data_IF_758246379138
#
_entry.id   IF_758246379138
#
_cell.length_a   1.000
_cell.length_b   1.000
_cell.length_c   1.000
_cell.angle_alpha   90.00
_cell.angle_beta   90.00
_cell.angle_gamma   90.00
#
_symmetry.space_group_name_H-M   'P 1'
#
loop_
_entity.id
_entity.type
_entity.pdbx_description
1 polymer ?
#
# COMPACT_ATOMS: atom_id res chain seq x y z
N UNK A 1 26.23 -40.40 -28.80
CA UNK A 1 26.06 -38.88 -28.21
C UNK A 1 24.69 -38.68 -27.70
N UNK A 2 24.22 -38.58 -26.64
CA UNK A 2 23.21 -37.85 -25.81
C UNK A 2 23.38 -37.14 -24.89
N UNK A 3 23.37 -36.05 -24.88
CA UNK A 3 23.78 -34.42 -24.54
C UNK A 3 22.91 -34.34 -23.16
N UNK A 4 23.59 -34.70 -21.92
CA UNK A 4 22.74 -34.45 -20.60
C UNK A 4 22.65 -33.01 -20.62
N UNK A 5 21.63 -32.53 -20.55
CA UNK A 5 21.12 -31.07 -20.18
C UNK A 5 21.56 -31.00 -18.52
N UNK A 6 22.75 -30.64 -18.25
CA UNK A 6 22.99 -29.65 -16.86
C UNK A 6 21.77 -28.70 -16.29
N UNK A 7 21.19 -29.29 -15.64
CA UNK A 7 20.37 -27.99 -14.70
C UNK A 7 21.63 -27.77 -13.82
N UNK A 8 21.62 -26.06 -14.55
CA UNK A 8 22.45 -24.94 -13.62
C UNK A 8 21.65 -24.69 -11.89
N UNK A 9 22.26 -25.76 -11.15
CA UNK A 9 21.87 -25.54 -9.98
C UNK A 9 22.27 -23.33 -9.49
N UNK A 10 21.23 -22.86 -9.83
CA UNK A 10 21.73 -21.38 -8.76
C UNK A 10 22.94 -21.39 -7.71
N UNK A 11 23.49 -20.82 -7.76
CA UNK A 11 24.66 -20.94 -6.57
C UNK A 11 23.71 -20.59 -5.19
N UNK A 12 23.90 -21.00 -4.15
CA UNK A 12 23.05 -20.58 -3.18
C UNK A 12 23.74 -19.24 -2.50
N UNK A 13 25.13 -18.58 -2.99
CA UNK A 13 25.29 -17.63 -3.00
C UNK A 13 24.62 -15.97 -3.64
N UNK A 14 24.49 -16.65 -4.68
CA UNK A 14 23.27 -16.11 -6.01
C UNK A 14 22.21 -15.61 -5.50
N UNK A 15 21.50 -16.79 -4.82
CA UNK A 15 20.65 -16.43 -4.29
C UNK A 15 20.42 -15.78 -3.06
N UNK A 16 21.56 -15.80 -1.85
CA UNK A 16 21.25 -15.07 -0.97
C UNK A 16 21.51 -13.46 -1.60
N UNK A 17 22.74 -13.21 -2.45
CA UNK A 17 22.43 -12.14 -2.53
C UNK A 17 21.73 -11.29 -3.18
N UNK A 18 21.04 -12.43 -4.54
CA UNK A 18 19.74 -11.24 -4.89
C UNK A 18 18.75 -11.24 -3.70
N UNK A 19 18.50 -12.17 -2.78
CA UNK A 19 17.60 -11.77 -1.69
C UNK A 19 18.31 -10.32 -0.89
N UNK A 20 19.13 -10.36 -0.73
CA UNK A 20 19.88 -9.06 0.00
C UNK A 20 20.10 -7.89 -0.82
N UNK A 21 19.97 -7.89 -2.15
CA UNK A 21 19.91 -6.95 -2.92
C UNK A 21 18.28 -6.59 -2.89
N UNK A 22 17.07 -7.15 -3.23
CA UNK A 22 15.91 -7.30 -2.86
C UNK A 22 15.85 -6.49 -1.93
N UNK A 23 16.34 -7.19 -0.73
CA UNK A 23 15.65 -6.17 0.87
C UNK A 23 16.46 -5.04 1.18
N UNK A 24 17.41 -5.00 0.31
CA UNK A 24 17.95 -3.61 0.39
C UNK A 24 17.39 -2.76 -0.61
N UNK A 25 16.72 -3.03 -1.40
CA UNK A 25 15.52 -2.09 -2.22
C UNK A 25 14.98 -1.96 -1.91
N UNK A 26 14.17 -3.12 -1.53
CA UNK A 26 13.20 -2.73 -0.29
C UNK A 26 13.01 -1.61 1.04
N UNK A 27 14.05 -2.14 1.62
CA UNK A 27 14.49 -0.67 3.00
C UNK A 27 15.00 0.25 2.53
N UNK A 28 15.85 0.43 0.94
CA UNK A 28 15.89 1.49 0.54
C UNK A 28 14.75 2.55 0.21
N UNK A 29 13.39 1.98 -0.53
CA UNK A 29 12.07 2.08 -0.75
C UNK A 29 11.77 2.48 0.51
N UNK A 30 12.23 2.01 1.49
CA UNK A 30 11.43 2.78 2.48
C UNK A 30 11.64 3.64 3.50
N UNK A 31 13.19 3.83 3.36
CA UNK A 31 14.03 4.95 4.05
C UNK A 31 13.83 5.75 2.95
N UNK A 32 14.20 5.69 1.50
CA UNK A 32 14.01 6.80 0.71
C UNK A 32 12.66 7.40 0.94
N UNK A 33 11.53 7.13 1.57
CA UNK A 33 10.37 7.88 2.04
C UNK A 33 10.81 8.81 3.05
N UNK A 34 11.95 8.98 3.50
CA UNK A 34 12.67 10.19 4.45
C UNK A 34 13.92 11.02 3.63
N UNK A 35 14.30 10.71 2.12
CA UNK A 35 15.13 11.81 1.78
C UNK A 35 14.59 12.46 0.35
N UNK A 36 15.41 13.76 0.92
CA UNK A 36 14.23 15.31 0.30
C UNK A 36 15.21 15.56 -1.53
N UNK A 37 15.07 14.46 -2.14
CA UNK A 37 15.21 14.45 -3.84
C UNK A 37 14.71 13.51 -3.88
N UNK A 38 13.09 13.50 -4.17
CA UNK A 38 12.46 13.04 -5.19
C UNK A 38 12.54 13.92 -6.29
N UNK A 39 13.12 13.59 -7.65
CA UNK A 39 13.39 14.61 -8.82
C UNK A 39 12.02 15.09 -8.88
N UNK A 40 12.32 16.59 -9.33
CA UNK A 40 11.02 17.30 -9.23
C UNK A 40 10.87 17.42 -10.05
N UNK A 41 9.45 16.53 -10.99
CA UNK A 41 8.83 16.32 -12.31
C UNK A 41 8.07 17.66 -12.30
N UNK A 42 8.99 18.80 -12.52
CA UNK A 42 8.00 20.36 -13.25
C UNK A 42 6.95 19.50 -14.00
N UNK A 43 5.53 19.65 -13.58
CA UNK A 43 4.66 19.78 -14.28
C UNK A 43 3.79 20.61 -13.67
N UNK A 44 2.96 21.46 -14.16
CA UNK A 44 1.52 22.19 -14.41
C UNK A 44 0.33 20.92 -13.49
N UNK A 45 0.10 21.93 -12.65
CA UNK A 45 -1.28 21.56 -11.86
C UNK A 45 -2.46 21.09 -12.56
N UNK A 46 -1.85 20.04 -13.31
CA UNK A 46 -3.24 19.32 -14.20
C UNK A 46 -3.74 17.33 -13.15
N UNK A 47 -4.75 16.99 -13.80
CA UNK A 47 -5.28 16.10 -13.36
C UNK A 47 -4.06 14.98 -13.76
N UNK A 48 -3.24 14.83 -15.22
CA UNK A 48 -2.14 14.35 -15.69
C UNK A 48 -1.28 14.03 -14.95
N UNK A 49 -1.04 15.39 -13.70
CA UNK A 49 0.41 14.85 -12.77
C UNK A 49 -0.06 13.98 -11.68
N UNK A 50 -1.70 14.08 -11.38
CA UNK A 50 -1.76 12.89 -10.05
C UNK A 50 -1.78 11.30 -11.00
N UNK A 51 -1.90 11.61 -12.04
CA UNK A 51 -1.92 9.89 -12.74
C UNK A 51 -0.49 9.67 -12.87
N UNK A 52 0.43 10.24 -13.59
CA UNK A 52 1.70 10.00 -13.72
C UNK A 52 2.54 9.72 -12.50
N UNK A 53 1.82 10.44 -10.84
CA UNK A 53 2.09 10.16 -9.76
C UNK A 53 1.70 9.14 -9.30
N UNK A 54 0.81 8.67 -9.45
CA UNK A 54 0.31 7.59 -9.51
C UNK A 54 0.70 5.99 -10.25
N UNK A 55 0.76 6.25 -11.34
CA UNK A 55 1.43 5.59 -12.63
C UNK A 55 3.23 4.94 -11.67
N UNK A 56 3.65 6.52 -11.68
CA UNK A 56 5.01 6.03 -10.66
C UNK A 56 5.22 5.43 -9.57
N UNK A 57 4.23 5.64 -8.53
CA UNK A 57 3.56 5.03 -7.40
C UNK A 57 3.72 3.64 -7.85
N UNK A 58 2.84 3.68 -8.53
CA UNK A 58 2.59 2.19 -9.09
C UNK A 58 3.35 1.05 -9.97
N UNK A 59 4.60 1.53 -10.24
CA UNK A 59 5.93 0.67 -10.47
C UNK A 59 6.92 0.71 -9.17
N UNK A 60 6.92 1.85 -8.52
CA UNK A 60 7.75 1.68 -7.64
C UNK A 60 7.67 0.62 -6.40
N UNK A 61 6.72 1.32 -5.81
CA UNK A 61 6.41 1.13 -4.23
C UNK A 61 5.14 -0.09 -4.35
N UNK A 62 4.25 0.60 -5.18
CA UNK A 62 2.60 -0.33 -5.58
C UNK A 62 3.16 -1.76 -6.02
N UNK A 63 4.10 -1.64 -7.23
CA UNK A 63 4.42 -2.90 -7.85
C UNK A 63 4.88 -4.28 -6.64
N UNK A 64 5.96 -3.57 -5.72
CA UNK A 64 6.64 -4.72 -5.00
C UNK A 64 5.95 -5.14 -4.01
N UNK A 65 5.03 -4.11 -2.80
CA UNK A 65 4.08 -3.99 -1.97
C UNK A 65 3.06 -5.11 -2.53
N UNK A 66 2.55 -4.73 -3.48
CA UNK A 66 0.95 -6.15 -3.67
C UNK A 66 1.58 -7.16 -4.59
N UNK A 67 2.60 -7.15 -4.99
CA UNK A 67 3.65 -8.61 -5.49
C UNK A 67 3.78 -9.26 -4.27
N UNK A 68 4.08 -9.18 -2.97
CA UNK A 68 4.46 -9.86 -2.19
C UNK A 68 2.91 -9.90 -1.55
N UNK A 69 2.19 -9.27 -1.53
CA UNK A 69 0.94 -9.71 -0.58
C UNK A 69 -0.04 -10.68 -2.01
N UNK A 70 -0.13 -10.79 -2.83
CA UNK A 70 -1.01 -10.96 -4.24
C UNK A 70 0.24 -12.16 -5.39
N UNK A 71 1.20 -12.06 -4.98
CA UNK A 71 2.19 -13.04 -6.09
C UNK A 71 2.28 -14.36 -5.50
N UNK A 72 2.17 -14.65 -4.06
CA UNK A 72 1.82 -16.09 -3.52
C UNK A 72 0.70 -17.05 -4.19
N UNK A 73 -0.67 -15.89 -4.33
CA UNK A 73 -1.94 -16.07 -5.06
C UNK A 73 -1.67 -16.82 -6.47
N UNK A 74 -0.96 -15.87 -7.22
CA UNK A 74 -0.26 -15.79 -8.80
C UNK A 74 0.60 -17.13 -8.94
N UNK A 75 1.26 -17.89 -7.87
CA UNK A 75 2.26 -18.51 -8.08
C UNK A 75 1.73 -19.82 -8.02
N UNK A 76 0.16 -19.78 -6.40
CA UNK A 76 0.16 -21.04 -6.50
C UNK A 76 -0.96 -21.65 -7.36
N UNK A 77 -1.51 -20.33 -8.52
CA UNK A 77 -2.14 -21.08 -9.37
C UNK A 77 -1.44 -21.33 -10.58
N UNK A 78 -0.24 -20.98 -11.09
CA UNK A 78 0.40 -21.12 -12.20
C UNK A 78 1.01 -22.40 -11.16
N UNK A 79 1.65 -22.95 -10.21
CA UNK A 79 1.97 -23.96 -9.25
C UNK A 79 0.70 -25.31 -9.96
N UNK A 80 -0.30 -25.06 -9.82
CA UNK A 80 -1.23 -25.78 -9.81
C UNK A 80 -1.78 -26.01 -11.64
N UNK A 81 -1.52 -24.88 -12.93
CA UNK A 81 -1.89 -24.82 -14.03
C UNK A 81 -0.82 -25.79 -14.46
N UNK A 82 0.26 -25.50 -14.26
CA UNK A 82 1.69 -26.72 -14.43
C UNK A 82 1.80 -27.81 -13.71
N UNK A 83 1.12 -28.37 -12.88
CA UNK A 83 0.33 -29.63 -12.50
C UNK A 83 -0.38 -30.14 -13.42
N UNK A 84 -1.39 -29.47 -13.76
CA UNK A 84 -2.97 -29.61 -14.30
C UNK A 84 -1.92 -30.09 -16.56
N UNK A 85 -1.84 -29.17 -16.55
CA UNK A 85 -0.80 -29.40 -17.86
C UNK A 85 0.25 -30.67 -18.14
N UNK A 86 0.97 -30.80 -17.16
CA UNK A 86 1.67 -32.70 -16.98
C UNK A 86 0.84 -33.68 -16.66
N UNK A 87 -0.39 -33.70 -16.04
CA UNK A 87 -1.53 -34.40 -15.74
C UNK A 87 -1.84 -34.23 -17.06
N UNK A 88 -2.40 -34.30 -17.49
CA UNK A 88 -3.07 -33.99 -19.12
C UNK A 88 -2.01 -34.40 -19.99
N UNK A 89 -0.71 -34.30 -19.96
CA UNK A 89 -0.35 -34.97 -21.05
C UNK A 89 0.36 -35.97 -20.69
N UNK A 90 0.56 -36.62 -19.33
CA UNK A 90 0.67 -38.10 -18.73
C UNK A 90 -0.63 -39.10 -19.59
N UNK A 91 -1.44 -38.55 -20.45
CA UNK A 91 -2.67 -39.56 -20.86
C UNK A 91 -2.48 -39.76 -22.10
N UNK A 92 -1.63 -38.83 -22.67
CA UNK A 92 -1.78 -38.31 -24.73
C UNK A 92 -0.62 -38.61 -24.88
N UNK A 93 -0.13 -39.84 -25.41
CA UNK A 93 1.64 -39.80 -25.90
C UNK A 93 1.14 -38.85 -27.00
N UNK A 94 1.17 -38.23 -27.85
CA UNK A 94 1.10 -37.90 -29.23
C UNK A 94 0.67 -36.24 -29.85
N UNK A 95 0.52 -35.43 -28.47
CA UNK A 95 1.13 -34.09 -29.06
C UNK A 95 1.95 -32.97 -28.86
N UNK A 96 2.48 -32.20 -30.04
CA UNK A 96 3.91 -31.69 -29.95
C UNK A 96 4.07 -30.65 -28.53
N UNK A 97 5.44 -30.75 -28.29
CA UNK A 97 5.96 -29.52 -27.26
C UNK A 97 4.94 -28.36 -27.14
N UNK A 98 4.20 -28.13 -26.56
CA UNK A 98 3.75 -26.65 -26.00
C UNK A 98 4.32 -25.93 -25.57
N UNK A 99 5.20 -24.85 -26.34
CA UNK A 99 5.82 -24.54 -24.79
C UNK A 99 5.04 -24.03 -23.70
N UNK A 100 4.84 -23.90 -22.67
CA UNK A 100 4.02 -23.24 -21.61
C UNK A 100 4.22 -21.79 -22.01
N UNK A 101 2.82 -21.39 -22.69
CA UNK A 101 3.03 -19.58 -22.80
C UNK A 101 2.60 -19.70 -21.96
N UNK A 102 3.64 -19.41 -20.44
CA UNK A 102 3.34 -18.55 -18.75
C UNK A 102 3.03 -17.31 -18.99
N UNK A 103 3.34 -16.47 -19.99
CA UNK A 103 2.70 -14.78 -19.96
C UNK A 103 1.61 -15.57 -20.00
N UNK A 104 0.52 -16.05 -21.01
CA UNK A 104 -0.95 -15.93 -21.10
C UNK A 104 -2.09 -15.87 -19.73
N UNK A 105 -1.43 -16.79 -18.89
CA UNK A 105 -2.42 -16.75 -17.75
C UNK A 105 -2.11 -15.59 -16.76
N UNK A 106 -0.90 -14.89 -17.22
CA UNK A 106 -0.25 -13.64 -16.54
C UNK A 106 -1.12 -12.57 -16.59
N UNK A 107 -0.78 -12.53 -18.15
CA UNK A 107 -1.72 -11.33 -18.75
C UNK A 107 -3.48 -11.35 -18.25
N UNK A 108 -3.78 -12.41 -18.42
CA UNK A 108 -5.47 -12.52 -17.84
C UNK A 108 -5.69 -12.33 -16.65
N UNK A 109 -4.51 -12.60 -15.62
CA UNK A 109 -4.90 -11.73 -14.21
C UNK A 109 -4.36 -10.63 -14.25
N UNK A 110 -3.39 -9.68 -15.08
CA UNK A 110 -3.45 -8.51 -14.80
C UNK A 110 -4.56 -7.52 -15.84
N UNK A 111 -5.10 -8.09 -16.50
CA UNK A 111 -5.82 -7.36 -17.49
C UNK A 111 -6.96 -7.18 -16.44
N UNK A 112 -7.86 -8.58 -15.91
CA UNK A 112 -8.92 -8.44 -14.78
C UNK A 112 -8.59 -7.89 -13.54
N UNK A 113 -7.13 -7.49 -12.83
CA UNK A 113 -6.90 -6.75 -12.00
C UNK A 113 -7.12 -5.37 -12.56
N UNK A 114 -6.30 -4.69 -13.71
CA UNK A 114 -6.97 -3.73 -14.40
C UNK A 114 -8.63 -3.01 -14.00
N UNK A 115 -9.38 -3.83 -14.78
CA UNK A 115 -10.40 -3.76 -14.88
C UNK A 115 -11.12 -3.85 -13.43
N UNK A 116 -11.02 -4.60 -12.89
CA UNK A 116 -11.46 -4.60 -11.11
C UNK A 116 -11.14 -3.25 -10.23
N UNK A 117 -10.04 -3.00 -10.15
CA UNK A 117 -9.45 -1.85 -9.69
C UNK A 117 -9.66 -0.62 -10.42
N UNK A 118 -10.13 -0.55 -11.62
CA UNK A 118 -10.47 0.52 -12.28
C UNK A 118 -12.14 0.86 -12.08
N UNK A 119 -12.66 0.02 -12.13
CA UNK A 119 -14.08 -0.27 -11.59
C UNK A 119 -14.35 0.11 -10.15
N UNK A 120 -13.40 -0.23 -8.87
CA UNK A 120 -13.66 -0.18 -8.05
C UNK A 120 -13.30 1.60 -7.81
N UNK A 121 -11.85 2.07 -8.28
CA UNK A 121 -11.83 3.39 -8.38
C UNK A 121 -12.88 4.04 -8.64
N UNK A 122 -13.91 4.26 -9.80
CA UNK A 122 -15.05 4.59 -10.16
C UNK A 122 -16.24 4.59 -8.78
N UNK A 123 -15.85 3.75 -8.46
CA UNK A 123 -17.23 3.30 -7.23
C UNK A 123 -16.58 4.35 -6.24
N UNK A 124 -15.45 4.14 -6.05
CA UNK A 124 -15.25 4.82 -4.90
C UNK A 124 -14.95 6.39 -4.90
N UNK A 125 -14.32 6.95 -6.22
CA UNK A 125 -14.42 8.31 -6.64
C UNK A 125 -16.09 8.79 -6.39
N UNK A 126 -16.82 8.11 -7.28
CA UNK A 126 -18.64 8.35 -6.75
C UNK A 126 -19.18 8.32 -5.24
N UNK A 127 -18.38 7.44 -4.51
CA UNK A 127 -18.88 7.45 -3.14
C UNK A 127 -18.47 8.71 -2.41
N UNK A 128 -16.99 8.96 -2.56
CA UNK A 128 -16.46 10.17 -2.15
C UNK A 128 -16.75 11.75 -2.04
N UNK A 129 -17.92 11.80 -3.01
CA UNK A 129 -18.63 12.70 -3.12
C UNK A 129 -19.64 12.36 -2.31
N UNK A 130 -20.33 11.58 -1.40
CA UNK A 130 -21.40 11.55 -0.58
C UNK A 130 -20.79 11.40 0.85
N UNK A 131 -19.55 10.01 0.99
CA UNK A 131 -18.98 9.97 2.30
C UNK A 131 -17.99 10.21 2.81
N UNK A 132 -17.70 11.75 3.61
CA UNK A 132 -17.28 12.20 4.26
C UNK A 132 -16.70 11.04 5.43
N UNK A 133 -16.04 9.61 5.04
CA UNK A 133 -15.65 8.80 6.35
C UNK A 133 -15.28 9.37 6.82
N UNK A 134 -15.17 9.44 8.37
CA UNK A 134 -15.31 9.70 9.83
C UNK A 134 -13.47 9.38 10.10
N UNK A 135 -12.54 10.00 10.21
CA UNK A 135 -11.34 9.96 10.95
C UNK A 135 -11.16 8.63 11.50
N UNK A 136 -12.00 8.49 12.72
CA UNK A 136 -12.59 7.03 13.62
C UNK A 136 -12.83 6.17 12.88
N UNK A 137 -13.28 5.95 11.68
CA UNK A 137 -14.03 5.04 10.66
C UNK A 137 -12.80 4.42 10.18
N UNK A 138 -12.11 5.10 9.67
CA UNK A 138 -10.75 5.05 8.77
C UNK A 138 -9.96 4.17 9.89
N UNK A 139 -9.41 4.84 10.87
CA UNK A 139 -8.60 4.49 11.64
C UNK A 139 -8.91 2.32 12.12
N UNK A 140 -10.19 2.43 12.83
CA UNK A 140 -11.00 0.69 12.92
C UNK A 140 -10.47 0.15 11.91
N UNK A 141 -10.84 0.79 10.78
CA UNK A 141 -10.77 -0.20 9.50
C UNK A 141 -8.70 -0.84 9.20
N UNK A 142 -8.48 0.19 9.20
CA UNK A 142 -6.65 -0.17 9.32
C UNK A 142 -6.21 -0.71 10.24
N UNK A 143 -6.76 -0.34 11.39
CA UNK A 143 -6.61 -1.58 12.51
C UNK A 143 -6.64 -2.83 11.93
N UNK A 144 -8.27 -3.23 11.96
CA UNK A 144 -8.78 -4.69 11.43
C UNK A 144 -7.71 -5.26 9.82
N UNK A 145 -7.60 -4.05 9.16
CA UNK A 145 -6.70 -4.66 7.94
C UNK A 145 -5.11 -5.04 8.71
N UNK A 146 -4.55 -3.99 9.40
CA UNK A 146 -3.20 -4.25 9.86
C UNK A 146 -3.58 -5.99 10.69
N UNK A 147 -4.36 -5.85 11.36
CA UNK A 147 -4.10 -7.24 12.24
C UNK A 147 -4.01 -8.70 11.05
N UNK A 148 -5.14 -8.12 9.90
CA UNK A 148 -5.09 -9.56 9.15
C UNK A 148 -3.95 -9.63 8.45
N UNK A 149 -3.08 -8.72 7.81
CA UNK A 149 -2.05 -8.51 7.45
C UNK A 149 -0.78 -9.69 7.98
N UNK A 150 -0.99 -9.55 9.58
CA UNK A 150 -0.26 -9.86 10.39
C UNK A 150 -0.56 -11.36 10.48
N UNK A 151 -1.93 -11.81 10.86
CA UNK A 151 -2.21 -13.04 10.73
C UNK A 151 -1.58 -13.49 9.67
N UNK A 152 -2.42 -13.09 8.12
CA UNK A 152 -1.87 -13.63 7.45
C UNK A 152 -0.23 -13.92 7.06
N UNK A 153 0.60 -12.85 7.57
CA UNK A 153 2.01 -13.04 7.44
C UNK A 153 2.78 -14.46 8.67
N UNK A 154 2.34 -14.50 9.88
CA UNK A 154 2.36 -15.13 10.76
C UNK A 154 2.17 -16.49 10.13
N UNK A 155 1.03 -16.89 8.89
CA UNK A 155 0.91 -18.31 9.12
C UNK A 155 1.58 -18.35 7.74
N UNK A 156 2.41 -17.76 6.68
CA UNK A 156 3.36 -18.20 6.14
C UNK A 156 4.77 -18.47 6.78
N UNK A 157 4.91 -17.93 7.77
CA UNK A 157 5.49 -18.47 8.76
C UNK A 157 5.87 -19.87 9.41
N UNK A 158 4.78 -20.13 9.37
CA UNK A 158 4.14 -21.48 10.13
C UNK A 158 4.55 -21.48 11.58
N UNK A 159 4.63 -20.34 11.95
CA UNK A 159 5.20 -20.83 13.08
C UNK A 159 3.94 -21.50 14.91
N UNK A 160 3.23 -21.48 14.31
CA UNK A 160 1.96 -22.22 15.23
C UNK A 160 0.57 -22.35 14.40
N UNK A 161 -0.10 -23.54 14.50
CA UNK A 161 -1.15 -23.78 13.83
C UNK A 161 -2.84 -23.53 14.02
N UNK A 162 -2.43 -22.09 14.88
CA UNK A 162 -3.25 -21.71 15.54
C UNK A 162 -3.36 -20.40 14.38
N UNK A 163 -2.77 -19.96 13.91
CA UNK A 163 -2.41 -19.08 12.53
C UNK A 163 -3.11 -19.32 11.70
N UNK A 164 -3.48 -21.00 11.12
CA UNK A 164 -4.44 -21.43 10.06
C UNK A 164 -5.54 -21.17 10.39
N UNK A 165 -6.64 -20.23 11.49
CA UNK A 165 -7.62 -20.23 11.63
C UNK A 165 -7.95 -18.86 11.24
N UNK A 166 -6.68 -18.20 10.70
CA UNK A 166 -7.23 -16.42 10.48
C UNK A 166 -7.02 -16.11 9.00
N UNK A 167 -6.85 -17.54 8.37
CA UNK A 167 -7.21 -17.42 6.93
C UNK A 167 -8.90 -17.84 6.57
N UNK A 168 -9.27 -16.71 5.96
CA UNK A 168 -10.63 -17.09 5.70
C UNK A 168 -10.37 -18.25 4.50
N UNK A 169 -9.95 -19.28 4.23
CA UNK A 169 -10.16 -20.48 3.16
C UNK A 169 -11.42 -19.69 2.66
N UNK A 170 -11.57 -19.98 1.56
CA UNK A 170 -12.83 -19.91 0.47
C UNK A 170 -13.93 -20.65 0.84
N UNK A 171 -15.44 -20.77 1.51
CA UNK A 171 -15.99 -21.74 1.75
C UNK A 171 -15.97 -22.75 0.86
N UNK A 172 -16.10 -24.27 1.56
CA UNK A 172 -16.17 -25.23 0.79
C UNK A 172 -16.54 -25.52 -0.73
N UNK A 173 -17.77 -24.48 -0.43
CA UNK A 173 -18.60 -24.36 -1.83
C UNK A 173 -17.96 -23.73 -2.94
N UNK A 174 -17.36 -22.20 -2.28
CA UNK A 174 -16.45 -21.85 -3.70
C UNK A 174 -15.37 -22.35 -4.24
N UNK A 175 -14.39 -23.19 -3.46
CA UNK A 175 -13.30 -24.14 -3.40
C UNK A 175 -14.02 -24.94 -4.06
N UNK A 176 -15.27 -25.96 -4.16
CA UNK A 176 -15.92 -26.70 -4.81
C UNK A 176 -16.45 -26.27 -6.23
N UNK A 177 -16.93 -25.29 -6.58
CA UNK A 177 -17.25 -24.80 -7.23
C UNK A 177 -15.96 -24.17 -8.58
N UNK A 178 -14.68 -23.72 -7.61
CA UNK A 178 -13.70 -23.46 -8.59
C UNK A 178 -12.97 -24.66 -9.15
N UNK A 179 -12.94 -26.06 -8.32
CA UNK A 179 -12.58 -27.42 -8.64
C UNK A 179 -13.32 -27.82 -9.94
N UNK A 180 -14.67 -27.73 -9.79
CA UNK A 180 -15.22 -28.15 -10.89
C UNK A 180 -15.18 -27.78 -12.38
N UNK A 181 -15.18 -25.92 -12.15
CA UNK A 181 -15.04 -25.09 -12.92
C UNK A 181 -13.72 -25.16 -13.70
N UNK A 182 -12.81 -25.58 -12.83
CA UNK A 182 -11.38 -25.57 -13.15
C UNK A 182 -10.89 -26.77 -14.01
N UNK A 183 -12.17 -27.88 -13.80
CA UNK A 183 -12.09 -29.29 -14.70
C UNK A 183 -12.46 -29.11 -16.62
N UNK A 184 -12.44 -27.87 -16.77
CA UNK A 184 -13.08 -27.21 -17.90
C UNK A 184 -12.41 -26.27 -18.78
N UNK A 185 -11.40 -25.50 -17.78
CA UNK A 185 -10.75 -24.15 -18.52
C UNK A 185 -9.61 -23.66 -17.69
N UNK A 186 -8.64 -23.83 -18.57
CA UNK A 186 -7.45 -23.33 -17.83
C UNK A 186 -7.23 -21.50 -17.33
N UNK A 187 -7.82 -21.27 -18.68
CA UNK A 187 -8.08 -19.87 -18.78
C UNK A 187 -8.87 -18.80 -17.49
N UNK A 188 -9.70 -19.61 -16.81
CA UNK A 188 -11.22 -18.59 -15.79
C UNK A 188 -10.28 -18.46 -14.47
N UNK A 189 -8.94 -19.37 -13.70
CA UNK A 189 -8.85 -19.19 -12.73
C UNK A 189 -8.15 -18.19 -12.63
N UNK A 190 -7.33 -17.44 -13.73
CA UNK A 190 -6.27 -16.56 -13.47
C UNK A 190 -6.86 -15.26 -13.39
N UNK A 191 -7.94 -15.34 -13.90
CA UNK A 191 -9.37 -14.16 -14.27
C UNK A 191 -9.99 -13.89 -13.15
N UNK A 192 -10.24 -14.74 -12.29
CA UNK A 192 -11.03 -15.02 -11.25
C UNK A 192 -10.18 -14.52 -9.71
N UNK A 193 -9.27 -14.66 -9.73
CA UNK A 193 -7.86 -14.37 -8.98
C UNK A 193 -7.66 -12.88 -9.00
N UNK A 194 -7.58 -12.67 -10.57
CA UNK A 194 -7.10 -11.25 -10.40
C UNK A 194 -8.25 -9.98 -10.25
N UNK A 195 -9.25 -10.83 -10.37
CA UNK A 195 -11.40 -9.67 -9.43
C UNK A 195 -10.62 -9.94 -8.34
N UNK A 196 -10.64 -11.32 -7.53
CA UNK A 196 -10.78 -11.15 -5.91
C UNK A 196 -9.57 -10.46 -5.02
N UNK A 197 -8.17 -10.17 -5.95
CA UNK A 197 -7.20 -9.35 -5.66
C UNK A 197 -7.74 -7.75 -5.23
N UNK A 198 -8.75 -7.27 -5.44
CA UNK A 198 -9.34 -6.23 -4.33
C UNK A 198 -10.11 -6.27 -3.58
N UNK A 199 -10.38 -7.40 -2.99
CA UNK A 199 -10.29 -8.04 -1.90
C UNK A 199 -9.04 -8.19 -0.50
N UNK A 200 -7.86 -8.21 -1.72
CA UNK A 200 -6.53 -8.63 -0.69
C UNK A 200 -5.78 -7.19 -1.50
N UNK A 201 -6.10 -5.91 -0.69
CA UNK A 201 -5.68 -4.62 -0.86
C UNK A 201 -3.85 -4.92 -0.28
N UNK A 202 -2.57 -4.17 -1.04
CA UNK A 202 -1.64 -3.90 -0.63
C UNK A 202 -1.73 -1.86 0.15
N UNK A 203 -1.14 -1.72 1.89
CA UNK A 203 -1.24 -0.70 2.06
C UNK A 203 -1.19 0.19 1.23
N UNK A 204 -0.26 0.50 -0.06
CA UNK A 204 0.02 1.84 -0.35
C UNK A 204 -1.23 1.93 -1.70
N UNK A 205 -1.91 0.67 -1.99
CA UNK A 205 -3.51 0.42 -2.90
C UNK A 205 -4.16 0.91 -1.81
N UNK A 206 -4.41 0.52 -0.66
CA UNK A 206 -5.56 1.31 0.31
C UNK A 206 -5.50 2.79 0.95
N UNK A 207 -4.00 3.15 0.43
CA UNK A 207 -3.75 5.09 0.66
C UNK A 207 -4.15 5.57 -0.92
N UNK A 208 -3.86 4.84 -2.38
CA UNK A 208 -4.74 5.46 -3.37
C UNK A 208 -6.05 4.87 -3.55
N UNK A 209 -6.77 4.42 -2.86
CA UNK A 209 -8.03 3.89 -2.70
C UNK A 209 -8.24 4.85 -1.71
N UNK A 210 -8.17 5.43 -0.68
CA UNK A 210 -8.26 6.57 -0.25
C UNK A 210 -8.08 7.49 -0.49
N UNK A 211 -7.12 7.82 -1.41
CA UNK A 211 -6.83 9.79 -2.89
C UNK A 211 -8.20 9.45 -3.77
N UNK A 212 -8.09 7.95 -3.85
CA UNK A 212 -9.83 7.81 -5.13
C UNK A 212 -11.13 8.44 -4.15
N UNK A 213 -11.43 8.17 -3.11
CA UNK A 213 -12.35 8.60 -2.40
C UNK A 213 -12.27 10.16 -2.24
N UNK A 214 -11.00 10.71 -1.47
CA UNK A 214 -10.76 11.83 -1.64
C UNK A 214 -11.16 12.88 -2.90
N UNK A 215 -11.16 12.00 -4.01
CA UNK A 215 -11.07 13.13 -5.14
C UNK A 215 -12.87 13.28 -5.55
N UNK A 216 -13.56 12.44 -5.14
CA UNK A 216 -15.09 13.21 -5.13
C UNK A 216 -15.10 12.86 -6.48
N UNK A 217 -14.73 12.66 -7.50
CA UNK A 217 -15.22 12.20 -8.86
C UNK A 217 -14.97 10.99 -9.37
N UNK A 218 -15.90 10.19 -9.88
CA UNK A 218 -15.85 8.80 -11.04
C UNK A 218 -14.86 8.87 -11.98
N UNK A 219 -14.79 9.85 -12.82
CA UNK A 219 -13.75 9.87 -13.34
C UNK A 219 -12.08 9.77 -13.23
N UNK A 220 -11.93 10.69 -11.95
CA UNK A 220 -10.56 11.05 -11.74
C UNK A 220 -10.50 9.37 -10.70
N UNK A 221 -11.28 9.17 -9.89
CA UNK A 221 -10.90 8.25 -9.52
C UNK A 221 -10.81 6.51 -10.30
N UNK A 222 -11.04 6.70 -11.22
CA UNK A 222 -10.90 5.41 -11.96
C UNK A 222 -10.05 5.62 -12.87
N UNK A 223 -9.50 6.91 -13.42
CA UNK A 223 -7.78 7.12 -13.89
C UNK A 223 -7.06 7.02 -12.95
N UNK A 224 -6.97 7.27 -11.68
CA UNK A 224 -6.30 7.05 -9.98
C UNK A 224 -6.03 5.99 -10.08
N UNK A 225 -6.71 4.85 -10.25
CA UNK A 225 -6.73 3.44 -10.24
C UNK A 225 -6.43 2.66 -11.24
N UNK A 226 -6.43 3.24 -12.69
CA UNK A 226 -6.40 2.90 -13.65
C UNK A 226 -4.94 2.86 -13.89
N UNK A 227 -4.24 3.65 -13.93
CA UNK A 227 -2.81 4.91 -13.58
C UNK A 227 -2.10 4.22 -12.85
N UNK A 228 -2.38 3.91 -11.84
CA UNK A 228 -1.54 2.36 -10.76
C UNK A 228 -1.64 1.64 -10.81
N UNK A 229 -2.38 0.96 -10.89
CA UNK A 229 -2.48 -0.69 -11.45
C UNK A 229 -2.17 -0.99 -13.12
N UNK A 230 -1.90 0.23 -14.08
CA UNK A 230 -1.18 -0.05 -15.12
C UNK A 230 0.51 -0.39 -14.58
N UNK A 231 0.78 0.49 -13.79
CA UNK A 231 2.38 0.93 -12.94
C UNK A 231 2.53 -0.47 -12.37
N UNK A 232 1.48 -0.84 -11.98
CA UNK A 232 2.26 -2.35 -10.99
C UNK A 232 2.50 -3.09 -12.17
N UNK A 233 1.73 -2.88 -13.14
CA UNK A 233 1.55 -4.46 -14.73
C UNK A 233 2.82 -5.13 -14.58
N UNK A 234 4.00 -3.79 -15.22
CA UNK A 234 5.40 -4.61 -15.75
C UNK A 234 5.64 -4.95 -14.74
N UNK A 235 6.45 -4.69 -13.41
CA UNK A 235 6.94 -5.27 -12.08
C UNK A 235 6.11 -6.75 -11.94
N UNK A 236 4.79 -6.72 -11.51
CA UNK A 236 4.29 -7.84 -11.79
C UNK A 236 4.41 -9.21 -12.88
N UNK A 237 4.37 -8.75 -14.23
CA UNK A 237 4.77 -9.68 -15.41
C UNK A 237 6.23 -9.96 -15.79
N UNK A 238 7.27 -9.34 -14.73
CA UNK A 238 8.72 -9.60 -14.36
C UNK A 238 9.05 -10.64 -13.55
N UNK A 239 8.44 -10.18 -12.42
CA UNK A 239 8.33 -11.12 -11.45
C UNK A 239 7.86 -12.36 -11.61
N UNK A 240 6.49 -12.40 -12.12
CA UNK A 240 5.60 -13.64 -12.09
C UNK A 240 6.44 -14.35 -13.33
N UNK A 241 6.80 -13.84 -14.20
CA UNK A 241 8.00 -14.82 -15.27
C UNK A 241 8.88 -15.33 -14.84
N UNK A 242 9.88 -14.11 -13.70
CA UNK A 242 10.91 -15.19 -12.80
C UNK A 242 10.67 -16.21 -12.50
N UNK A 243 9.61 -15.90 -11.65
CA UNK A 243 9.28 -16.74 -10.47
C UNK A 243 8.63 -18.46 -11.26
N UNK A 244 8.41 -18.13 -12.59
CA UNK A 244 8.32 -19.70 -13.16
C UNK A 244 9.73 -20.29 -13.99
N UNK A 245 10.62 -19.08 -13.76
CA UNK A 245 12.13 -19.73 -14.50
C UNK A 245 12.96 -20.08 -13.28
N UNK A 246 12.50 -19.65 -11.66
CA UNK A 246 12.84 -20.20 -10.28
C UNK A 246 13.02 -21.03 -10.03
N UNK A 247 13.94 -22.14 -9.91
CA UNK A 247 13.88 -23.33 -8.97
C UNK A 247 13.56 -23.42 -7.59
N UNK A 248 12.86 -24.71 -7.08
CA UNK A 248 11.79 -24.44 -6.05
C UNK A 248 12.74 -23.91 -4.66
N UNK A 249 14.12 -23.94 -4.59
CA UNK A 249 14.99 -23.53 -3.60
C UNK A 249 14.74 -21.73 -3.61
N UNK A 250 15.05 -21.28 -4.21
CA UNK A 250 14.46 -19.58 -4.68
C UNK A 250 13.24 -19.14 -4.14
N UNK A 251 12.29 -20.42 -4.86
CA UNK A 251 10.89 -20.31 -4.64
C UNK A 251 10.21 -19.80 -2.99
N UNK A 252 10.96 -20.72 -2.46
CA UNK A 252 10.59 -20.79 -0.53
C UNK A 252 11.68 -20.03 -0.24
N UNK A 253 12.91 -19.23 -0.56
CA UNK A 253 12.91 -17.98 -0.37
C UNK A 253 12.68 -16.71 -0.12
N UNK A 254 11.98 -16.19 -1.38
CA UNK A 254 11.37 -15.31 -2.04
C UNK A 254 10.08 -15.56 -0.96
N UNK A 255 9.67 -16.23 -0.92
CA UNK A 255 7.92 -16.44 0.38
C UNK A 255 8.35 -16.07 1.54
N UNK A 256 9.51 -16.50 1.67
CA UNK A 256 9.84 -16.46 3.30
C UNK A 256 10.17 -14.64 3.43
N UNK A 257 11.29 -13.96 2.12
CA UNK A 257 11.53 -12.96 2.19
C UNK A 257 9.51 -12.04 2.35
N UNK A 258 9.04 -12.36 0.94
CA UNK A 258 7.68 -11.97 0.59
C UNK A 258 6.65 -11.94 2.34
N UNK A 259 7.08 -12.67 3.51
CA UNK A 259 6.17 -13.24 4.65
C UNK A 259 6.80 -11.63 5.68
N UNK A 260 8.26 -11.59 5.60
CA UNK A 260 8.43 -10.73 6.36
C UNK A 260 8.34 -9.13 5.98
N UNK A 261 8.11 -8.65 4.75
CA UNK A 261 7.80 -7.44 4.33
C UNK A 261 6.55 -7.04 4.77
N UNK A 262 5.75 -8.34 4.52
CA UNK A 262 4.07 -8.60 4.37
C UNK A 262 3.83 -8.04 5.91
N UNK A 263 4.76 -8.83 6.82
CA UNK A 263 4.87 -8.56 8.79
C UNK A 263 5.06 -7.37 8.52
N UNK A 264 5.86 -7.06 8.17
CA UNK A 264 6.74 -5.44 8.77
C UNK A 264 5.62 -4.14 7.98
N UNK A 265 5.10 -4.37 6.82
CA UNK A 265 4.08 -3.72 6.15
C UNK A 265 2.47 -3.52 7.29
N UNK A 266 2.15 -5.01 7.24
CA UNK A 266 1.28 -4.47 8.76
C UNK A 266 1.30 -4.65 9.86
N UNK A 267 2.51 -4.48 10.43
CA UNK A 267 2.91 -3.49 11.85
C UNK A 267 3.02 -2.05 11.50
N UNK A 268 2.99 -1.56 10.28
CA UNK A 268 2.99 0.03 10.13
C UNK A 268 1.68 0.33 9.66
N UNK A 269 1.00 -0.58 9.12
CA UNK A 269 -0.34 -0.26 8.58
C UNK A 269 -1.30 0.34 9.88
N UNK A 270 -1.15 -1.23 11.07
CA UNK A 270 -1.70 -1.01 12.19
C UNK A 270 -1.29 0.09 13.17
N UNK A 271 -0.31 0.15 13.55
CA UNK A 271 0.85 1.87 14.07
C UNK A 271 -0.23 2.87 13.50
N UNK A 272 -0.36 2.95 11.60
CA UNK A 272 -0.99 4.21 11.30
C UNK A 272 -2.19 4.39 11.59
N UNK A 273 -3.13 3.42 11.83
CA UNK A 273 -4.66 2.97 12.08
C UNK A 273 -4.38 3.47 13.80
N UNK A 274 -3.19 3.12 14.55
CA UNK A 274 -3.44 3.60 16.24
C UNK A 274 -2.72 5.32 16.04
N UNK A 275 -2.11 6.20 15.58
CA UNK A 275 -2.09 7.10 14.94
C UNK A 275 -3.16 8.02 14.70
N UNK A 276 -4.13 7.47 13.27
CA UNK A 276 -5.38 8.37 13.42
C UNK A 276 -6.46 8.33 14.16
N UNK A 277 -5.93 7.19 15.30
CA UNK A 277 -7.22 7.36 16.63
C UNK A 277 -6.20 8.65 17.33
N UNK A 278 -5.18 8.64 17.68
CA UNK A 278 -4.39 10.33 18.57
C UNK A 278 -3.61 9.30 19.63
N UNK A 279 -4.07 8.13 19.56
CA UNK A 279 -3.48 6.87 20.83
C UNK A 279 -2.11 7.27 21.64
N UNK A 280 -2.28 7.44 22.59
CA UNK A 280 -0.67 7.75 23.51
C UNK A 280 0.38 6.64 23.21
N UNK A 281 -0.61 4.98 22.83
CA UNK A 281 0.03 4.17 22.76
C UNK A 281 0.76 3.89 21.48
N UNK A 282 0.93 4.93 20.79
CA UNK A 282 1.62 4.66 19.06
C UNK A 282 3.11 4.32 19.01
N UNK A 283 3.50 3.84 18.81
CA UNK A 283 5.34 3.24 18.69
C UNK A 283 5.96 5.40 18.12
N UNK A 284 5.24 5.72 17.56
CA UNK A 284 5.78 7.39 17.00
C UNK A 284 5.79 8.23 18.48
N UNK A 285 4.62 8.74 19.50
CA UNK A 285 4.05 9.00 20.71
C UNK A 285 5.53 8.84 21.64
N UNK A 286 5.34 7.25 21.85
CA UNK A 286 6.34 6.29 23.22
C UNK A 286 7.40 6.81 22.32
N UNK A 287 8.10 7.08 21.51
CA UNK A 287 9.58 7.00 21.26
C UNK A 287 9.87 8.53 20.88
N UNK A 288 8.75 9.53 20.60
CA UNK A 288 9.13 11.10 20.95
C UNK A 288 9.17 11.35 22.53
N UNK A 289 8.30 10.49 23.57
CA UNK A 289 8.39 10.47 24.80
C UNK A 289 9.78 10.40 25.68
N UNK A 290 10.20 9.58 24.94
CA UNK A 290 11.62 8.69 25.76
C UNK A 290 12.86 9.17 24.85
N UNK A 291 12.96 9.71 23.73
CA UNK A 291 13.62 10.18 22.99
C UNK A 291 13.75 11.37 21.99
N UNK A 292 13.34 12.54 22.68
CA UNK A 292 13.40 13.86 22.35
C UNK A 292 14.53 13.98 20.88
N UNK A 293 14.28 13.47 19.88
CA UNK A 293 15.09 13.75 18.59
C UNK A 293 15.11 15.68 18.62
N UNK A 294 16.14 16.01 18.49
CA UNK A 294 16.54 17.47 17.75
C UNK A 294 16.55 17.50 16.76
N UNK A 295 15.04 17.07 15.63
CA UNK A 295 14.99 17.03 14.17
C UNK A 295 13.92 18.52 14.74
N UNK A 296 14.68 19.49 14.51
CA UNK A 296 14.84 20.92 13.98
C UNK A 296 13.91 21.55 15.48
N UNK A 297 14.84 22.33 16.22
CA UNK A 297 14.20 23.57 16.70
C UNK A 297 12.31 23.90 16.14
N UNK A 298 11.99 23.71 17.55
CA UNK A 298 10.44 24.29 17.54
C UNK A 298 10.76 25.63 17.19
N UNK A 299 10.89 25.64 16.00
CA UNK A 299 10.87 27.31 15.50
C UNK A 299 9.59 28.25 16.29
N UNK A 300 9.96 28.61 17.26
CA UNK A 300 8.61 29.79 17.65
C UNK A 300 8.73 30.49 16.55
N UNK A 301 7.07 30.05 16.02
CA UNK A 301 6.35 30.69 15.24
C UNK A 301 5.93 32.37 16.03
N UNK A 302 6.50 33.53 15.69
CA UNK A 302 5.85 34.75 16.09
C UNK A 302 4.66 34.25 16.54
N UNK A 303 4.28 34.81 18.20
CA UNK A 303 3.01 34.68 18.59
C UNK A 303 2.12 35.08 18.00
N UNK A 304 1.04 34.52 17.15
CA UNK A 304 0.32 34.67 16.26
C UNK A 304 -0.42 36.20 16.47
N UNK A 305 0.15 37.30 15.75
CA UNK A 305 -0.15 38.15 16.04
C UNK A 305 -1.66 38.34 15.76
N UNK A 306 -2.20 38.03 14.88
CA UNK A 306 -3.68 37.99 14.35
C UNK A 306 -4.60 36.52 14.55
N UNK A 307 -4.12 35.89 15.40
CA UNK A 307 -5.09 34.53 15.99
C UNK A 307 -5.03 33.41 13.92
N UNK A 308 -3.61 33.66 13.83
CA UNK A 308 -3.48 32.61 12.23
C UNK A 308 -1.88 32.44 12.23
N UNK A 309 -1.82 30.94 12.36
CA UNK A 309 -0.68 29.80 12.46
C UNK A 309 -0.72 29.31 11.08
N UNK A 310 0.27 29.23 10.55
CA UNK A 310 1.02 28.56 9.00
C UNK A 310 1.66 27.18 9.64
N UNK A 311 0.89 25.94 8.77
CA UNK A 311 1.46 24.81 8.69
C UNK A 311 1.89 24.14 7.68
N UNK A 312 3.27 24.01 6.88
CA UNK A 312 3.88 23.92 5.51
C UNK A 312 3.48 21.80 5.60
N UNK A 313 3.04 21.91 4.80
CA UNK A 313 2.67 20.46 4.08
C UNK A 313 3.18 20.49 3.35
N UNK A 314 4.39 19.38 3.20
CA UNK A 314 5.57 19.07 2.06
C UNK A 314 5.52 17.47 1.79
N UNK A 315 6.05 17.02 0.78
CA UNK A 315 5.89 15.55 0.50
C UNK A 315 6.82 14.36 1.59
N UNK A 316 7.37 15.13 2.34
CA UNK A 316 8.31 14.84 3.35
C UNK A 316 7.31 14.58 4.96
N UNK A 317 6.32 15.24 4.73
CA UNK A 317 5.21 15.54 6.26
C UNK A 317 5.24 16.97 6.49
N UNK A 318 4.82 17.21 7.94
CA UNK A 318 4.34 18.50 8.60
C UNK A 318 5.62 19.19 9.00
N UNK A 319 5.90 20.58 8.42
CA UNK A 319 6.84 21.65 9.07
C UNK A 319 6.03 22.80 9.49
N UNK A 320 6.18 23.20 10.91
CA UNK A 320 6.74 22.01 11.92
C UNK A 320 6.04 21.24 12.56
N UNK A 321 6.83 20.21 12.50
CA UNK A 321 5.43 19.12 13.62
C UNK A 321 5.31 19.44 14.69
N UNK A 322 5.74 19.99 15.84
CA UNK A 322 5.20 20.69 16.60
C UNK A 322 5.20 22.18 17.24
N UNK A 323 3.75 22.39 17.05
CA UNK A 323 2.91 23.96 17.05
C UNK A 323 2.93 24.38 17.93
N UNK A 324 3.06 25.89 18.54
CA UNK A 324 2.35 26.46 19.41
C UNK A 324 1.52 27.07 19.55
N UNK A 325 0.14 27.21 20.01
CA UNK A 325 -1.20 27.67 20.40
C UNK A 325 -1.01 28.22 21.37
N UNK A 326 -2.00 29.44 20.98
CA UNK A 326 -2.68 30.19 22.58
C UNK A 326 -3.54 29.32 23.11
N UNK A 327 -3.32 29.18 24.34
CA UNK A 327 -4.68 28.32 24.89
C UNK A 327 -5.61 29.39 25.19
N UNK A 328 -7.52 28.86 25.21
CA UNK A 328 -8.27 29.44 26.07
C UNK A 328 -8.65 30.64 24.53
N UNK A 329 -8.22 30.34 23.33
CA UNK A 329 -9.04 30.90 22.00
C UNK A 329 -8.57 30.18 20.80
N UNK A 330 -9.97 30.43 20.18
CA UNK A 330 -10.10 30.28 18.61
C UNK A 330 -8.85 30.59 17.85
N UNK A 331 -8.37 29.73 16.71
CA UNK A 331 -7.38 30.77 16.02
C UNK A 331 -7.74 29.83 14.64
N UNK A 332 -6.98 30.03 13.65
CA UNK A 332 -6.83 29.90 11.92
C UNK A 332 -5.85 29.27 11.95
N UNK A 333 -5.66 27.98 11.57
CA UNK A 333 -4.71 26.93 10.89
C UNK A 333 -4.54 26.99 9.53
N UNK A 334 -4.09 27.91 9.16
CA UNK A 334 -3.60 27.80 7.37
C UNK A 334 -2.34 26.55 6.94
N UNK A 335 -3.06 25.91 6.20
CA UNK A 335 -2.39 25.02 5.63
C UNK A 335 -2.04 25.19 4.36
N UNK A 336 -0.53 25.19 3.73
CA UNK A 336 0.33 25.74 3.26
C UNK A 336 0.84 24.31 2.45
N UNK A 337 0.40 24.12 0.99
CA UNK A 337 1.06 23.05 0.39
C UNK A 337 1.73 23.59 -1.22
N UNK A 338 2.30 23.31 -0.85
CA UNK A 338 3.60 23.65 -2.47
C UNK A 338 3.90 22.72 -3.09
N UNK A 339 3.74 21.98 -4.19
CA UNK A 339 3.49 20.96 -5.27
C UNK A 339 4.01 19.94 -4.18
N UNK A 340 3.02 19.05 -3.31
CA UNK A 340 2.70 18.03 -2.86
C UNK A 340 1.45 17.28 -3.30
N UNK A 341 2.69 15.70 -3.31
CA UNK A 341 1.78 14.58 -3.98
C UNK A 341 1.63 13.36 -2.85
N UNK A 342 2.47 13.99 -1.79
CA UNK A 342 2.29 12.30 -0.72
C UNK A 342 1.25 12.41 0.04
N UNK A 343 0.90 11.55 0.88
CA UNK A 343 -0.11 11.47 1.58
C UNK A 343 -0.29 12.40 2.68
N UNK A 344 0.67 13.43 2.87
CA UNK A 344 0.33 14.36 3.75
C UNK A 344 -0.19 15.41 3.29
N UNK A 345 -1.05 15.33 1.92
CA UNK A 345 -2.21 16.44 1.80
C UNK A 345 -3.92 15.56 2.02
N UNK A 346 -3.73 14.73 2.56
CA UNK A 346 -5.08 13.88 3.18
C UNK A 346 -5.15 14.24 4.70
N UNK A 347 -5.27 15.66 5.07
CA UNK A 347 -5.28 16.32 6.00
C UNK A 347 -6.10 15.13 7.16
N UNK A 348 -5.79 15.26 8.70
CA UNK A 348 -6.78 14.51 9.33
C UNK A 348 -6.43 15.62 10.89
N UNK A 349 -7.61 15.80 11.41
CA UNK A 349 -7.56 16.38 13.08
C UNK A 349 -8.49 15.61 13.73
N UNK A 350 -7.69 14.14 14.17
CA UNK A 350 -8.99 13.41 15.13
C UNK A 350 -9.80 13.80 15.87
N UNK A 351 -9.31 14.66 16.82
CA UNK A 351 -9.96 15.26 18.14
C UNK A 351 -11.16 16.42 17.32
N UNK A 352 -11.14 17.11 16.15
CA UNK A 352 -11.86 17.79 15.93
C UNK A 352 -12.88 16.96 14.59
N UNK A 353 -12.62 15.55 14.38
CA UNK A 353 -13.07 14.94 13.06
C UNK A 353 -12.85 15.33 12.17
N UNK A 354 -12.23 16.44 11.81
CA UNK A 354 -12.11 17.06 10.75
C UNK A 354 -10.77 16.40 9.74
N UNK A 355 -11.30 16.47 8.23
CA UNK A 355 -10.44 15.50 7.46
C UNK A 355 -11.27 16.67 6.00
N UNK A 356 -9.76 16.43 5.54
CA UNK A 356 -9.67 17.28 4.23
C UNK A 356 -8.56 16.53 3.56
N UNK A 357 -9.43 16.29 1.64
CA UNK A 357 -8.34 16.18 0.88
C UNK A 357 -7.35 17.86 0.21
N UNK A 358 -6.48 18.05 0.68
CA UNK A 358 -5.43 19.48 0.07
C UNK A 358 -5.24 19.37 -0.92
N UNK A 359 -5.31 20.64 -1.88
CA UNK A 359 -4.72 21.19 -3.15
C UNK A 359 -3.20 20.63 -3.05
N UNK A 360 -2.94 20.26 -4.43
CA UNK A 360 -1.37 19.93 -4.90
C UNK A 360 -0.75 21.32 -4.52
N UNK A 361 -0.81 22.69 -4.53
CA UNK A 361 -0.36 23.84 -4.21
C UNK A 361 -1.84 24.83 -3.94
N UNK A 362 -1.26 25.60 -2.81
CA UNK A 362 -2.08 26.44 -2.11
C UNK A 362 -2.47 26.80 -0.77
N UNK A 363 -3.68 27.39 -0.09
CA UNK A 363 -3.96 27.37 1.05
C UNK A 363 -5.06 27.18 1.76
N UNK A 364 -5.24 26.23 2.71
CA UNK A 364 -6.58 25.88 3.53
C UNK A 364 -6.64 26.42 4.82
N UNK A 365 -7.96 26.83 4.97
CA UNK A 365 -7.77 27.26 6.43
C UNK A 365 -9.10 26.02 7.23
N UNK A 366 -8.46 26.36 8.23
CA UNK A 366 -9.09 25.16 9.27
C UNK A 366 -9.16 25.93 10.53
N UNK A 367 -10.15 26.19 11.35
CA UNK A 367 -10.40 26.80 12.16
C UNK A 367 -10.53 25.87 13.44
N UNK A 368 -9.43 26.45 14.70
CA UNK A 368 -9.09 25.04 15.56
C UNK A 368 -10.41 25.75 17.17
N UNK A 369 -10.86 25.18 17.34
CA UNK A 369 -11.48 25.69 18.60
C UNK A 369 -11.04 25.65 19.60
N UNK A 370 -11.08 26.91 20.91
CA UNK A 370 -10.67 26.84 22.03
C UNK A 370 -9.76 25.96 22.68
N UNK A 371 -8.95 25.59 23.54
CA UNK A 371 -8.36 24.39 24.01
C UNK A 371 -8.22 24.90 25.32
N UNK A 372 -7.98 23.57 26.43
CA UNK A 372 -7.51 24.38 27.85
C UNK A 372 -5.82 23.83 27.82
N UNK A 373 -5.22 24.96 28.62
CA UNK A 373 -4.02 24.86 28.27
C UNK A 373 -3.26 23.89 29.33
N UNK A 374 -2.21 23.20 28.74
CA UNK A 374 -1.55 22.72 28.91
C UNK A 374 -2.10 20.98 28.11
N UNK A 375 -2.70 21.25 27.42
CA UNK A 375 -3.73 20.34 26.38
C UNK A 375 -2.52 20.07 25.02
N UNK A 376 -3.15 19.04 24.09
CA UNK A 376 -2.24 18.94 23.11
C UNK A 376 -3.44 18.05 22.30
N UNK A 377 -3.12 18.68 20.85
CA UNK A 377 -4.25 18.02 19.77
C UNK A 377 -3.00 17.67 18.36
N UNK A 378 -3.60 16.54 17.88
CA UNK A 378 -2.83 15.56 17.39
C UNK A 378 -3.15 15.94 16.00
N UNK A 379 -2.60 15.67 14.97
CA UNK A 379 -2.92 15.79 13.46
C UNK A 379 -2.00 14.84 13.01
N UNK A 380 -2.50 14.33 11.83
CA UNK A 380 -1.69 13.44 10.78
C UNK A 380 -2.36 13.30 9.04
N UNK A 381 -1.10 12.71 8.52
CA UNK A 381 -2.28 12.09 7.23
C UNK A 381 -3.27 11.00 7.56
N UNK A 382 -4.10 10.73 6.23
CA UNK A 382 -5.33 9.82 6.49
C UNK A 382 -3.73 8.14 6.27
N UNK A 383 -3.07 7.76 6.04
CA UNK A 383 -2.33 6.96 6.68
C UNK A 383 -1.57 6.54 8.27
N UNK A 384 -1.80 7.81 8.55
CA UNK A 384 -0.98 7.60 10.27
C UNK A 384 0.33 7.88 10.28
N UNK A 385 0.77 8.15 8.94
CA UNK A 385 2.06 7.81 8.95
C UNK A 385 3.05 8.95 8.76
N UNK A 386 2.50 10.09 8.70
CA UNK A 386 3.11 11.89 8.59
C UNK A 386 2.31 11.85 10.15
N UNK A 387 2.73 12.59 11.13
CA UNK A 387 2.14 12.66 12.08
C UNK A 387 2.85 14.75 12.64
N UNK A 388 1.93 14.97 13.24
CA UNK A 388 2.55 16.29 14.24
C UNK A 388 1.39 16.99 15.70
N UNK A 389 1.55 17.45 16.64
CA UNK A 389 0.73 18.05 17.60
C UNK A 389 0.57 19.28 17.75
N UNK A 390 -0.19 20.00 18.37
CA UNK A 390 -0.87 21.60 18.18
C UNK A 390 -0.53 21.60 20.28
N UNK A 391 0.31 22.04 20.67
CA UNK A 391 1.01 22.24 22.11
C UNK A 391 0.04 23.40 22.64
N UNK A 392 -0.46 23.70 23.61
CA UNK A 392 -1.67 24.61 23.77
C UNK A 392 -1.16 25.64 25.26
N UNK A 393 -0.29 26.85 25.07
CA UNK A 393 0.24 27.26 26.56
C UNK A 393 -0.49 28.48 26.57
#
# INVERSE_FOLDING_TARGET
>A
MSSGKQKTTVDPVVIVMIGIIFLAIAMGLVFFQDNPQSPNLNSNSSIWSQFAVAFVTGITTGGLSCLAVQGGLLASSLARQIEQDYAAQSVNKKRRSIQPNSAFPIFLFLSAKLVAYTLLGALLGWLGSYLTLSPNGRAILMIAIGIFMVGNALRMFNVHPIFRYFSIEPPKFITRYIRRTAKGTDTVTPLFLGVLTVFIPCGVTQAMMATALGTGSMAVGAGLMFAFTLGTSPVFFIVAYLTTELGAKLEKFFMRFVAVTVLVLGFVTMNGGLNILGSPFSFQNLTRNLLPSNDGTAAAQPAAADGEIFLTVANEGYFPRTLAAPAGRAFTLNLVTDQTYSCARDFVIPALDFYQLLPDTGTVQVNIPAQAKGSTMFFTCSMGMYTGQIVFQ
#
